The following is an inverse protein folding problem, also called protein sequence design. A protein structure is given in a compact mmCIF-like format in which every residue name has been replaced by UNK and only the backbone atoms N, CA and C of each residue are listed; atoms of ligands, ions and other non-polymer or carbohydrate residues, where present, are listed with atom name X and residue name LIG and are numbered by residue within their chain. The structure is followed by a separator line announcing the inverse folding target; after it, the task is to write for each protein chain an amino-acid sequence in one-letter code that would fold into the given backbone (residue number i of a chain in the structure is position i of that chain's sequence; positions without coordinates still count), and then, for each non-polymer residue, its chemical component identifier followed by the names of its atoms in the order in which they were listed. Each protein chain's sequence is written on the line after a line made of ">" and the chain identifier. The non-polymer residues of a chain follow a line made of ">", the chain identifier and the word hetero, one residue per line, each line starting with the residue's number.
data_IF_233653328171
#
_entry.id   IF_233653328171
#
_cell.length_a   1.000
_cell.length_b   1.000
_cell.length_c   1.000
_cell.angle_alpha   90.00
_cell.angle_beta   90.00
_cell.angle_gamma   90.00
#
_symmetry.space_group_name_H-M   'P 1'
#
loop_
_entity.id
_entity.type
_entity.pdbx_description
1 polymer ?
#
# COMPACT_ATOMS: atom_id res chain seq x y z
N UNK A 1 30.16 48.57 3.42
CA UNK A 1 29.27 46.90 4.11
C UNK A 1 27.67 46.74 4.22
N UNK A 2 27.02 45.99 2.82
CA UNK A 2 26.02 46.30 2.30
C UNK A 2 25.64 44.33 2.15
N UNK A 3 24.90 43.77 2.78
CA UNK A 3 24.12 42.08 2.80
C UNK A 3 23.45 42.62 1.82
N UNK A 4 23.24 41.82 0.89
CA UNK A 4 22.39 41.65 -0.56
C UNK A 4 21.87 40.11 0.08
N UNK A 5 20.31 40.38 0.45
CA UNK A 5 19.23 39.88 0.63
C UNK A 5 18.80 38.81 -0.44
N UNK A 6 19.13 37.65 -0.31
CA UNK A 6 18.90 36.50 -1.61
C UNK A 6 17.54 35.47 -1.54
N UNK A 7 16.90 36.35 -0.89
CA UNK A 7 15.15 35.43 -0.54
C UNK A 7 14.43 36.18 -1.41
N UNK A 8 14.30 36.09 -2.64
CA UNK A 8 12.86 35.80 -3.90
C UNK A 8 13.00 35.47 -5.17
N UNK A 9 12.70 33.89 -4.56
CA UNK A 9 12.73 32.80 -5.04
C UNK A 9 10.92 32.10 -4.96
N UNK A 10 10.25 33.45 -5.15
CA UNK A 10 8.76 33.08 -5.41
C UNK A 10 8.13 33.32 -6.54
N UNK A 11 8.53 33.58 -8.16
CA UNK A 11 7.71 33.86 -8.79
C UNK A 11 8.19 32.88 -10.29
N UNK A 12 8.99 32.00 -9.58
CA UNK A 12 9.52 31.02 -10.56
C UNK A 12 8.74 29.37 -10.47
N UNK A 13 7.55 29.37 -9.61
CA UNK A 13 6.34 28.30 -9.47
C UNK A 13 5.18 28.57 -10.70
N UNK A 14 5.08 29.44 -11.06
CA UNK A 14 4.28 29.50 -12.22
C UNK A 14 4.28 28.83 -13.04
N UNK A 15 5.43 28.38 -13.56
CA UNK A 15 5.59 27.64 -14.97
C UNK A 15 5.79 26.55 -14.77
N UNK A 16 6.07 26.09 -14.07
CA UNK A 16 6.27 24.38 -13.67
C UNK A 16 4.57 23.49 -13.97
N UNK A 17 3.67 24.13 -14.12
CA UNK A 17 2.00 23.58 -14.10
C UNK A 17 2.33 22.79 -15.99
N UNK A 18 3.22 22.55 -16.23
CA UNK A 18 2.95 21.91 -17.75
C UNK A 18 3.78 20.87 -18.05
N UNK A 19 4.08 19.93 -17.19
CA UNK A 19 4.41 18.28 -17.27
C UNK A 19 2.96 17.68 -18.04
N UNK A 20 3.09 16.90 -19.20
CA UNK A 20 2.19 16.38 -20.19
C UNK A 20 2.11 15.49 -19.63
N UNK A 21 0.86 14.69 -18.95
CA UNK A 21 0.72 13.32 -19.10
C UNK A 21 -0.08 13.28 -17.49
N UNK A 22 -0.60 14.01 -16.15
CA UNK A 22 -1.89 13.67 -15.35
C UNK A 22 -1.96 15.04 -14.93
N UNK A 23 -3.20 15.66 -15.22
CA UNK A 23 -4.19 16.35 -14.94
C UNK A 23 -4.46 16.40 -13.11
N UNK A 24 -3.80 16.16 -12.28
CA UNK A 24 -3.78 16.63 -10.93
C UNK A 24 -3.66 17.92 -10.77
N UNK A 25 -4.43 18.69 -10.71
CA UNK A 25 -3.90 20.49 -10.54
C UNK A 25 -3.35 20.17 -8.47
N UNK A 26 -2.02 19.87 -8.34
CA UNK A 26 -1.45 19.55 -6.98
C UNK A 26 -2.05 21.36 -6.20
N UNK A 27 -2.76 21.47 -5.42
CA UNK A 27 -2.65 22.56 -4.58
C UNK A 27 -1.50 22.25 -3.98
N UNK A 28 -0.81 23.71 -3.21
CA UNK A 28 -0.19 24.08 -2.43
C UNK A 28 0.09 23.71 -1.38
N UNK A 29 -2.03 23.41 -0.99
CA UNK A 29 -2.13 22.92 0.36
C UNK A 29 -2.32 21.22 0.25
N UNK A 30 -1.76 20.31 -0.85
CA UNK A 30 -1.82 19.06 -0.62
C UNK A 30 -0.59 18.65 -0.79
N UNK A 31 0.15 19.41 -1.45
CA UNK A 31 1.69 19.18 -1.13
C UNK A 31 2.03 19.26 0.26
N UNK A 32 1.90 20.41 0.71
CA UNK A 32 2.13 20.38 2.50
C UNK A 32 1.30 19.51 3.60
N UNK A 33 0.50 18.79 2.88
CA UNK A 33 -0.44 17.53 3.41
C UNK A 33 0.44 16.51 3.28
N UNK A 34 0.64 16.46 1.88
CA UNK A 34 1.71 15.07 1.80
C UNK A 34 2.95 14.68 2.34
N UNK A 35 3.59 16.30 2.58
CA UNK A 35 5.03 16.18 3.24
C UNK A 35 4.62 15.90 4.70
N UNK A 36 3.50 16.47 5.22
CA UNK A 36 3.10 16.36 6.63
C UNK A 36 2.88 15.01 7.05
N UNK A 37 2.40 14.11 6.12
CA UNK A 37 1.84 12.66 6.54
C UNK A 37 3.24 11.58 6.04
N UNK A 38 4.01 11.91 4.72
CA UNK A 38 5.79 11.54 4.71
C UNK A 38 6.79 11.65 6.35
N UNK A 39 6.76 12.77 7.01
CA UNK A 39 7.28 13.09 8.27
C UNK A 39 6.32 12.73 9.66
N UNK A 40 5.49 12.43 9.53
CA UNK A 40 4.29 11.52 10.53
C UNK A 40 4.57 10.67 10.56
N UNK A 41 4.58 9.62 8.64
CA UNK A 41 5.21 7.83 8.52
C UNK A 41 6.54 7.74 9.18
N UNK A 42 7.71 8.98 8.65
CA UNK A 42 8.83 8.60 9.15
C UNK A 42 9.01 7.86 10.29
N UNK A 43 8.05 9.49 11.43
CA UNK A 43 8.26 9.01 12.90
C UNK A 43 7.35 7.82 13.22
N UNK A 44 6.18 7.93 12.41
CA UNK A 44 5.79 6.78 12.63
C UNK A 44 6.11 4.73 12.38
N UNK A 45 6.82 4.70 11.69
CA UNK A 45 7.99 3.47 11.08
C UNK A 45 8.85 2.96 12.32
N UNK A 46 9.58 4.14 13.21
CA UNK A 46 10.52 4.30 13.80
C UNK A 46 9.37 3.59 15.27
N UNK A 47 8.67 3.94 15.01
CA UNK A 47 7.26 3.88 16.44
C UNK A 47 6.83 2.53 15.84
N UNK A 48 6.12 1.86 14.68
CA UNK A 48 5.55 1.00 14.78
C UNK A 48 6.59 -0.16 14.49
N UNK A 49 7.57 -0.13 14.70
CA UNK A 49 8.62 -1.19 15.05
C UNK A 49 8.56 -1.82 15.97
N UNK A 50 8.16 -0.90 17.25
CA UNK A 50 7.78 -1.12 18.34
C UNK A 50 6.19 -0.86 19.63
N UNK A 51 5.67 -0.22 18.37
CA UNK A 51 4.20 -0.39 18.67
C UNK A 51 2.77 -1.18 17.90
N UNK A 52 3.34 -1.62 16.67
CA UNK A 52 2.47 -2.67 15.48
C UNK A 52 2.31 -3.94 16.94
N UNK A 53 3.02 -4.37 17.58
CA UNK A 53 2.83 -5.17 18.71
C UNK A 53 2.36 -5.39 19.95
N UNK A 54 2.36 -4.21 20.31
CA UNK A 54 1.59 -4.09 21.46
C UNK A 54 0.31 -3.48 21.41
N UNK A 55 -0.72 -3.43 20.76
CA UNK A 55 -2.11 -2.87 20.16
C UNK A 55 -2.75 -4.27 20.29
N UNK A 56 -3.10 -4.99 21.62
CA UNK A 56 -3.99 -5.81 21.74
C UNK A 56 -5.21 -6.49 20.56
N UNK A 57 -4.49 -7.88 19.84
CA UNK A 57 -5.75 -8.82 19.61
C UNK A 57 -6.64 -8.87 20.38
N UNK A 58 -8.20 -8.60 20.03
CA UNK A 58 -9.22 -8.81 20.88
C UNK A 58 -9.11 -9.81 19.96
N UNK A 59 -9.53 -10.90 21.28
CA UNK A 59 -9.46 -12.19 20.99
C UNK A 59 -10.83 -12.80 20.09
N UNK A 60 -11.31 -12.44 19.55
CA UNK A 60 -12.16 -12.09 18.96
C UNK A 60 -11.66 -12.28 17.21
N UNK A 61 -10.68 -11.30 17.10
CA UNK A 61 -9.67 -10.73 15.56
C UNK A 61 -9.24 -12.30 15.13
N UNK A 62 -8.79 -12.75 16.31
CA UNK A 62 -7.58 -13.67 16.22
C UNK A 62 -8.28 -15.19 15.98
N UNK A 63 -9.42 -15.50 16.39
CA UNK A 63 -10.62 -16.44 15.86
C UNK A 63 -10.93 -16.14 14.93
N UNK A 64 -11.60 -14.80 14.46
CA UNK A 64 -11.87 -14.57 13.02
C UNK A 64 -10.78 -14.74 12.24
N UNK A 65 -9.66 -14.42 12.19
CA UNK A 65 -8.11 -14.90 11.29
C UNK A 65 -8.35 -16.36 11.19
N UNK A 66 -8.14 -17.11 12.55
CA UNK A 66 -7.60 -18.28 12.45
C UNK A 66 -9.35 -18.99 11.43
N UNK A 67 -10.48 -18.85 11.49
CA UNK A 67 -11.51 -19.43 11.08
C UNK A 67 -11.73 -18.93 9.76
N UNK A 68 -10.92 -17.93 8.84
CA UNK A 68 -11.33 -17.68 7.44
C UNK A 68 -9.97 -18.18 7.22
N UNK A 69 -8.69 -18.36 7.96
CA UNK A 69 -7.97 -18.66 7.21
C UNK A 69 -8.02 -20.24 7.03
N UNK A 70 -8.90 -21.35 7.95
CA UNK A 70 -9.25 -22.57 7.69
C UNK A 70 -10.09 -22.58 6.95
N UNK A 71 -11.76 -22.01 6.97
CA UNK A 71 -11.91 -22.40 5.75
C UNK A 71 -11.87 -21.97 4.56
N UNK A 72 -10.93 -20.79 4.10
CA UNK A 72 -9.99 -20.71 2.81
C UNK A 72 -9.62 -21.94 2.19
N UNK A 73 -9.16 -22.99 2.96
CA UNK A 73 -7.91 -23.79 2.93
C UNK A 73 -8.51 -24.83 1.45
N UNK A 74 -7.71 -25.07 1.10
CA UNK A 74 -8.13 -26.57 0.00
C UNK A 74 -8.30 -27.51 0.39
N UNK A 75 -7.63 -28.04 1.92
CA UNK A 75 -7.44 -29.23 2.36
C UNK A 75 -8.94 -29.36 3.47
N UNK A 76 -9.89 -28.20 3.68
CA UNK A 76 -10.46 -28.43 4.56
C UNK A 76 -11.55 -28.46 3.58
N UNK A 77 -11.89 -27.90 2.86
CA UNK A 77 -13.13 -28.41 1.21
C UNK A 77 -13.17 -30.04 1.04
N UNK A 78 -11.84 -30.26 0.81
CA UNK A 78 -11.89 -31.72 0.68
C UNK A 78 -12.07 -32.69 1.75
N UNK A 79 -11.37 -32.03 3.59
CA UNK A 79 -11.86 -33.13 4.54
C UNK A 79 -13.60 -32.99 4.84
N UNK A 80 -14.02 -31.69 4.48
CA UNK A 80 -15.72 -31.63 4.21
C UNK A 80 -16.05 -32.16 3.17
N UNK A 81 -15.98 -32.56 2.02
CA UNK A 81 -16.54 -33.10 1.45
C UNK A 81 -16.00 -34.50 0.99
N UNK A 82 -15.59 -35.00 1.59
CA UNK A 82 -15.73 -36.55 2.20
C UNK A 82 -16.25 -36.93 3.50
N UNK A 83 -16.43 -36.09 4.64
CA UNK A 83 -16.98 -36.02 5.30
C UNK A 83 -18.70 -36.32 5.24
N UNK A 84 -19.43 -35.27 4.39
CA UNK A 84 -20.41 -34.86 3.62
C UNK A 84 -21.12 -36.88 2.81
N UNK A 85 -19.92 -37.52 2.33
CA UNK A 85 -20.09 -38.77 1.15
C UNK A 85 -20.15 -39.67 2.22
N UNK A 86 -19.23 -39.65 3.41
CA UNK A 86 -19.83 -40.44 4.65
C UNK A 86 -20.79 -40.76 5.17
N UNK A 87 -21.16 -39.36 5.38
CA UNK A 87 -22.66 -39.23 6.35
C UNK A 87 -23.51 -39.92 5.34
N UNK A 88 -23.73 -39.19 4.59
CA UNK A 88 -24.65 -40.05 3.35
C UNK A 88 -24.81 -41.67 3.15
N UNK A 89 -23.35 -41.81 3.20
CA UNK A 89 -23.25 -43.39 3.13
C UNK A 89 -23.68 -44.31 4.51
N UNK A 90 -23.15 -43.88 5.57
CA UNK A 90 -23.65 -44.24 6.79
C UNK A 90 -25.20 -44.45 6.99
N UNK A 91 -26.25 -42.79 6.73
CA UNK A 91 -27.62 -43.13 6.95
C UNK A 91 -28.26 -43.74 5.71
N UNK A 92 -27.56 -44.11 4.26
CA UNK A 92 -28.09 -44.76 3.33
C UNK A 92 -28.05 -46.50 3.46
N UNK A 93 -26.60 -46.38 4.42
CA UNK A 93 -27.06 -48.23 4.13
C UNK A 93 -28.27 -49.03 5.29
N UNK A 94 -28.26 -50.07 4.93
CA UNK A 94 -29.81 -50.27 5.45
C UNK A 94 -29.34 -51.43 6.65
N UNK A 95 -28.86 -51.20 7.16
CA UNK A 95 -28.02 -52.31 7.93
C UNK A 95 -27.65 -51.27 9.53
N UNK A 96 -27.63 -49.65 9.03
CA UNK A 96 -27.33 -48.70 10.34
C UNK A 96 -28.96 -48.02 11.04
N UNK A 97 -28.79 -47.85 12.01
CA UNK A 97 -30.15 -46.80 12.32
C UNK A 97 -30.22 -45.26 11.85
N UNK A 98 -31.47 -45.77 11.01
CA UNK A 98 -31.80 -44.15 9.91
C UNK A 98 -31.93 -42.90 10.23
N UNK A 99 -30.46 -42.50 10.80
CA UNK A 99 -30.40 -40.95 11.67
C UNK A 99 -31.45 -40.05 11.56
N UNK A 100 -30.57 -40.15 9.99
CA UNK A 100 -31.34 -38.86 8.66
C UNK A 100 -31.30 -39.46 7.50
N UNK A 101 -33.15 -39.67 7.40
CA UNK A 101 -33.55 -40.70 6.20
C UNK A 101 -33.38 -39.28 4.74
N UNK A 102 -33.69 -39.90 3.77
CA UNK A 102 -34.02 -39.17 2.76
C UNK A 102 -35.49 -38.70 2.62
N UNK A 103 -35.23 -37.18 3.05
CA UNK A 103 -34.14 -36.45 1.75
C UNK A 103 -33.38 -35.97 2.80
N UNK A 104 -32.63 -36.16 3.90
CA UNK A 104 -31.59 -35.57 4.52
C UNK A 104 -31.95 -34.16 4.97
N UNK A 105 -33.02 -33.90 6.16
CA UNK A 105 -33.32 -32.68 6.66
C UNK A 105 -32.24 -31.98 7.32
N UNK A 106 -31.81 -32.81 7.94
CA UNK A 106 -30.61 -32.26 9.14
C UNK A 106 -29.57 -31.54 8.51
N UNK A 107 -29.15 -32.68 7.54
CA UNK A 107 -28.06 -32.15 6.58
C UNK A 107 -28.53 -30.82 6.26
N UNK A 108 -29.26 -31.06 5.54
CA UNK A 108 -29.43 -29.61 4.98
C UNK A 108 -29.52 -28.14 5.70
N UNK A 109 -30.21 -28.87 6.96
CA UNK A 109 -30.60 -27.54 8.31
C UNK A 109 -29.12 -27.06 8.65
N UNK A 110 -28.14 -27.80 8.23
CA UNK A 110 -26.35 -28.02 9.08
C UNK A 110 -26.15 -26.85 8.11
N UNK A 111 -26.16 -27.57 7.01
CA UNK A 111 -24.98 -26.42 5.56
C UNK A 111 -25.64 -25.06 5.57
N UNK A 112 -27.31 -25.33 5.61
CA UNK A 112 -28.08 -23.95 5.39
C UNK A 112 -27.53 -22.76 6.79
N UNK A 113 -27.45 -22.91 7.81
CA UNK A 113 -26.51 -22.54 9.04
C UNK A 113 -24.96 -22.16 8.91
N UNK A 114 -24.36 -23.00 9.07
CA UNK A 114 -22.95 -23.11 7.98
C UNK A 114 -22.92 -21.86 6.94
N UNK A 115 -23.32 -21.94 6.09
CA UNK A 115 -23.72 -20.68 4.75
C UNK A 115 -23.98 -19.73 5.44
N UNK A 116 -24.77 -19.43 6.20
CA UNK A 116 -25.26 -18.15 6.68
C UNK A 116 -24.46 -17.48 7.82
N UNK A 117 -23.79 -18.10 8.47
CA UNK A 117 -22.72 -17.16 9.05
C UNK A 117 -20.95 -17.03 8.33
N UNK A 118 -21.28 -18.24 7.03
CA UNK A 118 -19.84 -17.83 6.44
C UNK A 118 -19.49 -16.68 6.09
N UNK A 119 -20.66 -16.30 5.40
CA UNK A 119 -20.71 -14.64 4.47
C UNK A 119 -20.20 -13.55 5.39
N UNK A 120 -20.54 -13.32 6.37
CA UNK A 120 -20.31 -12.42 6.97
C UNK A 120 -19.14 -12.25 7.97
N UNK A 121 -18.73 -13.63 8.39
CA UNK A 121 -17.18 -14.24 8.81
C UNK A 121 -16.46 -13.66 7.37
N UNK A 122 -16.64 -13.83 6.13
CA UNK A 122 -15.76 -13.33 5.21
C UNK A 122 -16.07 -11.88 5.09
N UNK A 123 -16.68 -11.41 4.89
CA UNK A 123 -16.76 -10.21 4.90
C UNK A 123 -16.38 -9.08 5.70
N UNK A 124 -16.34 -9.88 7.04
CA UNK A 124 -15.55 -9.02 8.23
C UNK A 124 -13.97 -9.19 8.16
N UNK A 125 -13.46 -10.43 7.63
CA UNK A 125 -12.24 -10.26 6.95
C UNK A 125 -11.60 -9.96 5.34
N UNK A 126 -12.40 -9.88 4.73
CA UNK A 126 -12.33 -8.62 3.53
C UNK A 126 -11.97 -6.70 3.98
N UNK A 127 -13.38 -6.98 4.54
CA UNK A 127 -13.51 -4.85 4.91
C UNK A 127 -12.08 -4.86 5.59
N UNK A 128 -11.28 -5.75 6.63
CA UNK A 128 -10.16 -5.29 7.26
C UNK A 128 -9.02 -5.56 6.65
N UNK A 129 -8.96 -6.98 5.62
CA UNK A 129 -7.65 -6.37 4.12
C UNK A 129 -7.85 -5.37 3.73
N UNK A 130 -9.04 -5.36 2.98
CA UNK A 130 -8.94 -3.58 2.57
C UNK A 130 -9.04 -2.51 2.83
N UNK A 131 -9.09 -2.49 4.62
CA UNK A 131 -8.43 -1.57 4.69
C UNK A 131 -6.73 -1.36 5.09
N UNK A 132 -6.09 -2.06 5.30
CA UNK A 132 -4.75 -2.51 5.40
C UNK A 132 -4.20 -1.96 3.67
N UNK A 133 -4.79 -2.47 2.99
CA UNK A 133 -4.69 -2.15 1.38
C UNK A 133 -4.67 -0.89 1.06
N UNK A 134 -5.65 -0.17 1.21
CA UNK A 134 -5.94 1.20 1.29
C UNK A 134 -4.60 1.59 1.82
N UNK A 135 -4.63 1.45 3.23
CA UNK A 135 -3.64 2.09 3.98
C UNK A 135 -2.18 2.42 3.18
N UNK A 136 -2.01 1.13 2.88
CA UNK A 136 -0.35 0.81 2.08
C UNK A 136 -0.63 1.41 1.00
N UNK A 137 -1.60 1.39 0.01
CA UNK A 137 -1.77 2.29 -1.49
C UNK A 137 -1.36 3.33 -0.86
N UNK A 138 -1.72 4.09 0.02
CA UNK A 138 -1.64 5.92 0.34
C UNK A 138 -0.35 6.36 0.57
N UNK A 139 0.53 5.08 1.64
CA UNK A 139 1.93 5.06 1.79
C UNK A 139 2.84 4.69 0.33
N UNK A 140 2.54 4.30 -0.52
CA UNK A 140 2.99 3.88 -1.43
C UNK A 140 3.03 4.90 -2.65
N UNK A 141 2.23 5.64 -2.48
CA UNK A 141 1.80 6.72 -3.29
C UNK A 141 2.52 7.96 -2.78
N UNK A 142 2.87 8.11 -1.52
CA UNK A 142 3.22 8.97 -1.17
C UNK A 142 4.99 8.73 -1.33
N UNK A 143 5.70 7.76 -0.80
CA UNK A 143 6.88 7.28 -1.18
C UNK A 143 7.67 7.84 -2.51
N UNK A 144 6.55 7.11 -3.65
CA UNK A 144 6.78 7.25 -4.83
C UNK A 144 6.82 8.71 -5.06
N UNK A 145 5.84 9.83 -4.63
CA UNK A 145 5.76 11.11 -5.15
C UNK A 145 7.24 12.03 -4.24
N UNK A 146 7.60 11.25 -3.02
CA UNK A 146 8.58 11.74 -2.62
C UNK A 146 10.20 11.69 -3.67
N UNK A 147 9.89 10.44 -4.02
CA UNK A 147 10.99 9.88 -4.80
C UNK A 147 11.30 10.91 -6.42
N UNK A 148 9.98 11.09 -6.56
CA UNK A 148 9.83 11.98 -8.19
C UNK A 148 10.41 13.39 -7.41
N UNK A 149 9.90 14.11 -6.17
CA UNK A 149 10.58 15.10 -6.25
C UNK A 149 11.85 15.31 -5.80
N UNK A 150 12.57 14.18 -5.31
CA UNK A 150 14.17 14.12 -4.94
C UNK A 150 14.52 13.68 -6.32
N UNK A 151 14.06 13.03 -7.42
CA UNK A 151 14.37 13.10 -8.24
C UNK A 151 14.68 14.37 -9.43
N UNK A 152 13.94 14.79 -9.65
CA UNK A 152 13.66 16.34 -9.80
C UNK A 152 14.53 17.56 -9.03
N UNK A 153 14.67 17.63 -8.42
CA UNK A 153 15.58 18.09 -6.95
C UNK A 153 17.40 17.42 -7.75
N UNK A 154 17.67 16.45 -7.89
CA UNK A 154 18.45 15.96 -8.31
C UNK A 154 19.24 16.43 -9.72
N UNK A 155 18.05 16.22 -10.69
CA UNK A 155 17.92 17.00 -12.14
C UNK A 155 18.29 18.53 -12.21
N UNK A 156 17.77 19.11 -11.25
CA UNK A 156 18.05 20.73 -11.33
C UNK A 156 20.07 20.62 -10.73
N UNK A 157 19.79 20.12 -9.77
CA UNK A 157 21.72 19.70 -9.52
C UNK A 157 22.42 19.88 -10.42
N UNK A 158 21.84 18.24 -11.20
CA UNK A 158 22.74 17.89 -12.87
C UNK A 158 22.85 19.05 -13.75
N UNK A 159 21.74 19.83 -13.92
CA UNK A 159 21.48 21.00 -14.99
C UNK A 159 22.97 22.28 -14.56
N UNK A 160 22.49 22.53 -12.94
CA UNK A 160 23.58 23.20 -12.76
C UNK A 160 25.32 23.20 -12.91
N UNK A 161 25.76 21.92 -12.66
CA UNK A 161 26.84 20.92 -12.87
C UNK A 161 26.99 21.18 -14.22
N UNK A 162 26.24 21.20 -15.59
CA UNK A 162 26.52 21.07 -16.64
C UNK A 162 26.56 22.52 -17.00
N UNK A 163 25.92 23.79 -16.75
CA UNK A 163 26.16 25.26 -16.91
C UNK A 163 27.89 25.56 -16.07
N UNK A 164 28.11 25.26 -14.84
CA UNK A 164 29.11 25.28 -14.39
C UNK A 164 30.42 24.86 -15.13
N UNK A 165 30.31 23.92 -15.90
CA UNK A 165 31.37 22.98 -16.63
C UNK A 165 31.59 23.53 -18.06
N UNK A 166 30.24 24.12 -18.66
CA UNK A 166 30.43 24.71 -19.97
C UNK A 166 31.34 26.10 -19.37
N UNK A 167 30.85 26.81 -18.47
CA UNK A 167 31.63 28.12 -18.00
C UNK A 167 32.91 28.07 -17.98
N UNK A 168 33.34 27.32 -17.12
CA UNK A 168 34.74 26.52 -16.93
C UNK A 168 35.43 26.38 -18.47
N UNK A 169 34.86 25.39 -19.31
CA UNK A 169 35.55 25.22 -20.45
C UNK A 169 35.22 26.40 -21.11
N UNK A 170 34.76 27.48 -21.22
CA UNK A 170 34.64 28.73 -22.11
C UNK A 170 35.75 29.63 -21.61
N UNK A 171 35.96 29.75 -20.02
CA UNK A 171 37.66 30.52 -19.60
C UNK A 171 38.44 29.77 -20.12
N UNK A 172 38.86 28.29 -19.58
CA UNK A 172 40.16 27.60 -20.26
C UNK A 172 40.33 28.06 -22.10
N UNK A 173 39.16 27.57 -22.99
CA UNK A 173 39.52 27.94 -24.14
C UNK A 173 40.09 29.55 -24.23
N UNK A 174 39.36 30.77 -23.74
CA UNK A 174 39.48 32.06 -23.37
C UNK A 174 41.37 32.10 -23.28
N UNK A 175 41.87 31.75 -22.12
CA UNK A 175 42.77 31.50 -21.70
C UNK A 175 44.01 31.10 -22.26
N UNK A 176 43.32 30.04 -23.41
CA UNK A 176 44.47 29.49 -24.12
C UNK A 176 44.74 30.87 -25.09
N UNK A 177 43.74 31.22 -25.84
CA UNK A 177 43.98 32.40 -26.67
C UNK A 177 44.88 33.26 -26.64
N UNK A 178 44.25 33.72 -25.09
CA UNK A 178 45.48 35.05 -25.16
C UNK A 178 46.52 34.76 -24.61
N UNK A 179 47.29 33.15 -24.11
CA UNK A 179 48.31 32.60 -23.77
C UNK A 179 48.93 32.37 -25.45
N UNK A 180 48.39 32.47 -26.61
CA UNK A 180 48.88 32.46 -27.88
C UNK A 180 49.57 33.97 -28.70
N UNK A 181 48.85 34.77 -27.92
CA UNK A 181 48.86 36.19 -28.26
C UNK A 181 50.33 36.81 -27.95
N UNK A 182 50.78 36.42 -27.09
CA UNK A 182 51.95 36.94 -26.67
C UNK A 182 53.63 36.13 -26.91
#
# INVERSE_FOLDING_TARGET
>A
MTKKNYFNKKNDIQDASKIQGFDIEINHTDAKRIDRLVDNYEKSILTHLDEEYVRKTSWSDRIADRIASFGGSWRFIIFFAVFLILWIIWNTLPFTYHFDSQPFILLNLCLSFIAAFQAPVIMMSQNRQAARDKHESIIDFAINYKSEQEIDDMQSHLHRIEGELIEIKQLLLANQLKKQEV
#
